data_IF_292080743914
#
_entry.id   IF_292080743914
#
_cell.length_a   1.000
_cell.length_b   1.000
_cell.length_c   1.000
_cell.angle_alpha   90.00
_cell.angle_beta   90.00
_cell.angle_gamma   90.00
#
_symmetry.space_group_name_H-M   'P 1'
#
loop_
_entity.id
_entity.type
_entity.pdbx_description
1 polymer ?
#
# COMPACT_ATOMS: atom_id res chain seq x y z
N UNK A 1 28.86 16.10 -48.21
CA UNK A 1 28.79 15.76 -47.09
C UNK A 1 27.58 16.38 -46.68
N UNK A 2 26.37 15.18 -46.77
CA UNK A 2 24.50 15.43 -46.60
C UNK A 2 24.83 14.59 -44.70
N UNK A 3 24.61 16.09 -43.60
CA UNK A 3 24.27 15.67 -42.47
C UNK A 3 23.32 14.97 -42.29
N UNK A 4 23.05 13.70 -41.64
CA UNK A 4 22.13 12.72 -41.63
C UNK A 4 21.90 13.30 -39.82
N UNK A 5 21.10 13.75 -39.03
CA UNK A 5 20.58 14.25 -38.32
C UNK A 5 19.47 12.94 -37.47
N UNK A 6 20.23 12.15 -36.95
CA UNK A 6 19.67 10.87 -36.42
C UNK A 6 19.31 11.22 -34.84
N UNK A 7 17.85 11.70 -35.28
CA UNK A 7 17.19 11.65 -33.79
C UNK A 7 16.60 10.59 -33.18
N UNK A 8 17.22 10.45 -31.86
CA UNK A 8 17.39 9.48 -31.17
C UNK A 8 15.42 9.94 -30.26
N UNK A 9 14.54 8.86 -30.68
CA UNK A 9 13.34 9.13 -29.89
C UNK A 9 13.76 7.75 -28.60
N UNK A 10 13.21 8.85 -27.62
CA UNK A 10 13.15 8.44 -26.36
C UNK A 10 12.30 7.22 -25.94
N UNK A 11 12.71 5.68 -25.72
CA UNK A 11 11.43 4.81 -25.50
C UNK A 11 11.45 4.90 -24.18
N UNK A 12 10.35 5.76 -24.12
CA UNK A 12 10.05 5.93 -22.45
C UNK A 12 8.75 4.17 -22.02
N UNK A 13 9.68 3.66 -21.16
CA UNK A 13 9.61 2.75 -20.60
C UNK A 13 8.07 3.03 -19.78
N UNK A 14 7.18 2.26 -19.83
CA UNK A 14 6.15 2.13 -19.16
C UNK A 14 6.14 2.70 -17.65
N UNK A 15 5.47 3.79 -17.17
CA UNK A 15 5.78 4.16 -15.86
C UNK A 15 5.27 3.50 -15.16
N UNK A 16 5.68 2.73 -13.90
CA UNK A 16 4.63 2.01 -12.91
C UNK A 16 3.56 2.69 -12.22
N UNK A 17 2.38 2.50 -12.06
CA UNK A 17 1.41 3.49 -11.31
C UNK A 17 1.89 3.17 -10.24
N UNK A 18 0.77 3.61 -8.98
CA UNK A 18 1.06 3.41 -7.54
C UNK A 18 -0.03 4.23 -7.24
N UNK A 19 -1.25 3.71 -6.38
CA UNK A 19 -2.12 4.62 -5.57
C UNK A 19 -0.97 4.94 -4.28
N UNK A 20 -1.31 6.25 -3.34
CA UNK A 20 -1.22 6.80 -2.52
C UNK A 20 -1.87 7.28 -1.81
N UNK A 21 -1.99 6.93 -0.38
CA UNK A 21 -2.70 7.81 1.02
C UNK A 21 -1.69 8.21 2.05
N UNK A 22 -2.24 8.50 3.20
CA UNK A 22 -1.58 9.53 4.22
C UNK A 22 -1.64 9.14 5.17
N UNK A 23 -0.57 8.72 6.39
CA UNK A 23 -1.18 7.90 7.78
C UNK A 23 0.23 9.08 8.76
N UNK A 24 0.03 8.47 9.94
CA UNK A 24 0.75 8.98 11.05
C UNK A 24 0.35 7.94 12.29
N UNK A 25 1.46 7.26 12.56
CA UNK A 25 1.08 7.03 13.87
C UNK A 25 2.59 6.49 15.02
N UNK A 26 3.25 7.76 14.50
CA UNK A 26 4.70 7.91 15.65
C UNK A 26 5.35 6.76 15.84
N UNK A 27 5.04 5.44 15.24
CA UNK A 27 6.21 4.51 15.37
C UNK A 27 6.96 4.10 14.80
N UNK A 28 8.17 3.24 15.12
CA UNK A 28 9.70 3.13 14.52
C UNK A 28 9.50 2.60 13.44
N UNK A 29 8.40 2.11 13.07
CA UNK A 29 8.23 1.59 11.30
C UNK A 29 8.82 -0.38 11.37
N UNK A 30 8.66 -1.23 10.71
CA UNK A 30 9.12 -1.82 10.05
C UNK A 30 10.44 -1.96 9.45
N UNK A 31 11.55 -0.95 9.01
CA UNK A 31 12.37 -0.76 9.01
C UNK A 31 13.59 -0.16 10.06
N UNK A 32 12.95 -0.51 11.03
CA UNK A 32 13.92 0.30 12.56
C UNK A 32 14.26 1.85 12.51
N UNK A 33 13.80 2.69 12.38
CA UNK A 33 14.09 3.98 11.96
C UNK A 33 13.92 4.57 13.24
N UNK A 34 14.27 4.30 14.17
CA UNK A 34 13.74 4.28 15.57
C UNK A 34 13.97 3.65 16.94
N UNK A 35 12.89 4.00 17.91
CA UNK A 35 12.78 3.12 18.92
C UNK A 35 11.43 2.87 19.10
N UNK A 36 11.72 1.85 20.40
CA UNK A 36 10.47 1.27 20.83
C UNK A 36 9.56 2.15 21.64
N UNK A 37 10.25 3.27 21.59
CA UNK A 37 9.79 4.10 22.32
C UNK A 37 8.95 5.64 21.52
N UNK A 38 9.12 5.53 20.28
CA UNK A 38 8.40 6.15 18.78
C UNK A 38 9.59 6.38 17.83
N UNK A 39 9.29 6.72 16.70
CA UNK A 39 9.70 7.42 14.84
C UNK A 39 11.10 7.89 15.66
N UNK A 40 11.75 7.98 14.88
CA UNK A 40 13.24 8.96 14.90
C UNK A 40 12.28 10.06 14.55
N UNK A 41 12.73 11.80 14.59
CA UNK A 41 12.10 12.69 14.40
C UNK A 41 11.99 13.07 12.48
N UNK A 42 13.08 12.88 11.69
CA UNK A 42 13.11 12.64 10.82
C UNK A 42 12.14 12.13 9.84
N UNK A 43 11.47 11.37 10.40
CA UNK A 43 10.45 10.76 9.77
C UNK A 43 9.42 11.48 9.26
N UNK A 44 8.83 12.26 9.80
CA UNK A 44 7.84 13.08 9.52
C UNK A 44 8.17 14.19 8.05
N UNK A 45 9.08 13.94 7.97
CA UNK A 45 10.24 14.77 6.88
C UNK A 45 11.77 15.10 6.59
N UNK A 46 12.22 14.29 5.75
CA UNK A 46 13.43 14.48 5.94
C UNK A 46 14.27 15.72 5.50
N UNK A 47 13.87 16.08 4.45
CA UNK A 47 13.78 17.52 3.85
C UNK A 47 12.74 18.15 3.00
N UNK A 48 12.79 19.48 2.79
CA UNK A 48 11.64 19.84 1.32
C UNK A 48 11.99 18.75 0.32
N UNK A 49 10.60 18.75 0.16
CA UNK A 49 10.19 17.48 -0.66
C UNK A 49 10.33 15.80 -1.06
N UNK A 50 11.31 15.92 0.34
CA UNK A 50 11.84 14.54 0.28
C UNK A 50 11.42 13.87 1.95
N UNK A 51 10.25 12.83 1.75
CA UNK A 51 9.29 12.12 3.01
C UNK A 51 9.73 10.60 2.88
N UNK A 52 9.65 10.36 3.88
CA UNK A 52 9.13 8.58 4.37
C UNK A 52 7.77 8.28 3.70
N UNK A 53 7.95 6.94 3.70
CA UNK A 53 6.36 6.17 3.22
C UNK A 53 6.48 4.84 3.78
N UNK A 54 5.54 4.09 4.19
CA UNK A 54 4.59 2.68 4.25
C UNK A 54 5.05 2.38 3.02
N UNK A 55 6.17 1.42 2.28
CA UNK A 55 5.31 0.47 0.92
C UNK A 55 4.48 -0.43 1.14
N UNK A 56 3.63 -0.63 0.23
CA UNK A 56 2.92 -1.86 0.21
C UNK A 56 3.91 -3.20 0.11
N UNK A 57 3.23 -4.33 0.31
CA UNK A 57 4.32 -5.68 0.56
C UNK A 57 4.85 -5.48 -0.93
N UNK A 58 4.78 -5.81 -1.77
CA UNK A 58 5.64 -5.78 -2.92
C UNK A 58 6.95 -4.94 -2.91
N UNK A 59 6.73 -3.52 -2.30
CA UNK A 59 7.95 -2.34 -2.34
C UNK A 59 8.77 -2.52 -1.09
N UNK A 60 7.72 -3.27 -0.44
CA UNK A 60 8.74 -3.52 0.92
C UNK A 60 9.25 -4.49 0.84
N UNK A 61 8.90 -6.03 0.77
CA UNK A 61 9.60 -7.20 0.55
C UNK A 61 8.45 -8.60 -0.62
N UNK A 62 9.03 -8.47 -1.50
CA UNK A 62 8.30 -9.31 -2.25
C UNK A 62 8.00 -10.96 -1.45
N UNK A 63 9.00 -11.34 -1.23
CA UNK A 63 9.05 -12.78 0.03
C UNK A 63 8.25 -12.83 1.09
N UNK A 64 7.71 -11.59 1.29
CA UNK A 64 6.29 -11.38 2.59
C UNK A 64 7.30 -11.10 4.07
N UNK A 65 8.29 -10.47 3.67
CA UNK A 65 8.75 -10.26 5.22
C UNK A 65 8.13 -9.45 5.74
N UNK A 66 8.07 -9.39 7.21
CA UNK A 66 7.36 -7.86 7.63
C UNK A 66 8.42 -6.98 8.62
N UNK A 67 9.45 -7.26 8.52
CA UNK A 67 10.68 -6.62 9.36
C UNK A 67 12.02 -6.78 8.27
N UNK A 68 12.72 -5.45 8.37
CA UNK A 68 13.65 -5.55 7.72
C UNK A 68 13.42 -6.07 6.47
N UNK A 69 12.39 -5.62 5.61
CA UNK A 69 12.48 -5.95 4.01
C UNK A 69 13.35 -5.67 2.79
N UNK A 70 13.82 -6.02 2.14
CA UNK A 70 14.97 -5.42 1.35
C UNK A 70 14.94 -4.53 0.59
N UNK A 71 13.09 -4.07 0.43
CA UNK A 71 13.05 -2.51 0.08
C UNK A 71 12.94 -1.23 1.19
N UNK A 72 13.75 -1.66 2.20
CA UNK A 72 13.94 -0.74 3.21
C UNK A 72 15.10 -0.12 3.17
N UNK A 73 14.57 1.44 3.34
CA UNK A 73 16.21 2.41 2.76
C UNK A 73 15.93 2.89 1.38
N UNK A 74 15.32 2.71 0.28
CA UNK A 74 14.80 2.18 -1.62
C UNK A 74 14.07 3.66 -1.04
N UNK A 75 14.40 4.50 -1.99
CA UNK A 75 13.74 5.56 -2.32
C UNK A 75 13.13 5.57 -3.71
N UNK A 76 12.04 6.66 -4.49
CA UNK A 76 11.02 6.62 -5.12
C UNK A 76 10.58 8.03 -5.45
N UNK A 77 11.18 8.55 -6.44
CA UNK A 77 10.30 9.49 -7.04
C UNK A 77 8.86 9.36 -7.39
N UNK A 78 7.79 10.05 -6.70
CA UNK A 78 6.39 9.92 -6.81
C UNK A 78 6.20 11.16 -7.45
N UNK A 79 5.88 11.04 -9.03
CA UNK A 79 5.14 11.81 -9.90
C UNK A 79 4.05 11.98 -9.73
N UNK A 80 2.88 12.83 -9.68
CA UNK A 80 1.41 13.10 -9.78
C UNK A 80 1.16 12.88 -11.09
N UNK A 81 -0.37 12.34 -11.24
CA UNK A 81 -1.21 11.68 -12.30
C UNK A 81 -1.85 13.23 -12.46
N UNK A 82 -2.16 13.82 -11.41
CA UNK A 82 -3.63 14.43 -10.85
C UNK A 82 -4.56 14.25 -10.70
N UNK A 83 -4.41 12.59 -10.93
CA UNK A 83 -5.69 12.17 -10.31
C UNK A 83 -5.87 11.03 -9.06
N UNK A 84 -7.30 11.39 -8.24
CA UNK A 84 -7.08 9.93 -7.55
C UNK A 84 -7.49 8.73 -8.00
N UNK A 85 -7.41 7.64 -7.51
CA UNK A 85 -7.47 5.96 -7.80
C UNK A 85 -8.82 5.80 -8.59
N UNK A 86 -10.69 6.57 -8.06
CA UNK A 86 -11.97 6.32 -7.83
C UNK A 86 -12.14 7.89 -7.92
N UNK A 87 -13.54 7.87 -8.22
CA UNK A 87 -14.68 8.97 -7.78
C UNK A 87 -15.07 8.90 -6.34
N UNK A 88 -14.44 10.08 -5.65
CA UNK A 88 -14.84 9.89 -3.89
C UNK A 88 -13.61 9.78 -3.10
N UNK A 89 -12.45 8.94 -3.10
CA UNK A 89 -11.13 8.38 -2.58
C UNK A 89 -10.34 9.54 -2.55
N UNK A 90 -10.57 10.52 -2.87
CA UNK A 90 -9.45 11.51 -2.76
C UNK A 90 -9.93 12.74 -4.32
N UNK A 91 -9.40 13.87 -3.85
CA UNK A 91 -9.31 15.07 -4.75
C UNK A 91 -7.99 15.08 -5.88
N UNK A 92 -7.25 14.15 -5.63
CA UNK A 92 -6.08 13.92 -6.88
C UNK A 92 -5.15 14.77 -6.05
N UNK A 93 -4.12 15.50 -7.29
CA UNK A 93 -2.89 16.36 -7.26
C UNK A 93 -2.88 17.64 -8.25
N UNK A 94 -1.87 18.12 -8.10
CA UNK A 94 -1.43 18.75 -9.76
C UNK A 94 -0.24 17.96 -10.26
N UNK A 95 -0.58 17.67 -11.47
CA UNK A 95 -0.40 16.89 -12.54
C UNK A 95 1.27 17.28 -12.93
N UNK A 96 1.88 16.38 -12.54
CA UNK A 96 4.01 16.55 -12.64
C UNK A 96 4.48 17.45 -11.46
N UNK A 97 3.19 17.34 -10.07
CA UNK A 97 4.04 17.69 -9.08
C UNK A 97 4.80 16.30 -8.30
N UNK A 98 6.37 16.75 -7.83
CA UNK A 98 6.94 15.50 -7.76
C UNK A 98 7.41 15.70 -6.26
N UNK A 99 8.11 14.57 -5.01
CA UNK A 99 8.18 14.29 -4.12
C UNK A 99 9.00 13.08 -4.36
N UNK A 100 10.10 12.90 -3.41
CA UNK A 100 11.00 11.42 -3.42
C UNK A 100 10.21 11.17 -1.79
N UNK A 101 9.66 9.83 -1.51
CA UNK A 101 9.61 8.76 -0.73
C UNK A 101 10.99 7.89 -0.26
N UNK A 102 11.05 7.43 0.50
CA UNK A 102 11.95 6.48 1.19
C UNK A 102 11.23 5.50 2.19
N UNK A 103 11.47 4.24 1.84
CA UNK A 103 10.69 3.11 2.22
C UNK A 103 11.23 2.94 3.56
N UNK A 104 10.22 3.26 4.70
CA UNK A 104 10.91 3.32 6.24
C UNK A 104 9.97 2.34 7.00
N UNK A 105 8.75 1.82 6.55
CA UNK A 105 7.69 0.81 7.30
C UNK A 105 7.32 0.48 6.51
N UNK A 106 6.13 -1.11 6.42
CA UNK A 106 5.22 -1.47 5.61
C UNK A 106 3.79 -1.46 5.92
N UNK A 107 3.42 -1.03 4.79
CA UNK A 107 1.85 -1.27 4.72
C UNK A 107 1.13 -2.19 4.48
N UNK A 108 1.18 -2.90 5.49
CA UNK A 108 0.36 -4.59 5.56
C UNK A 108 -0.57 -4.46 4.85
N UNK A 109 -0.91 -5.75 3.91
CA UNK A 109 -2.22 -5.95 3.21
C UNK A 109 -3.81 -6.38 4.33
N UNK A 110 -3.51 -6.77 5.69
CA UNK A 110 -4.42 -7.54 6.50
C UNK A 110 -4.43 -5.97 7.11
N UNK A 111 -5.69 -5.82 6.88
CA UNK A 111 -6.38 -4.21 7.45
C UNK A 111 -6.26 -3.61 6.74
N UNK A 112 -5.44 -3.61 5.58
CA UNK A 112 -5.36 -2.50 4.47
C UNK A 112 -5.50 -2.83 3.25
N UNK A 113 -6.52 -4.13 2.74
CA UNK A 113 -6.66 -4.50 1.60
C UNK A 113 -7.08 -3.58 0.53
N UNK A 114 -7.63 -2.68 0.87
CA UNK A 114 -8.58 -1.49 -0.01
C UNK A 114 -6.80 -0.96 -0.63
N UNK A 115 -6.10 -0.63 -0.16
CA UNK A 115 -4.63 -0.18 -0.43
C UNK A 115 -4.15 -0.10 -0.79
N UNK A 116 -3.42 -1.48 0.41
CA UNK A 116 -1.82 -2.25 -0.35
C UNK A 116 -1.96 -3.35 -0.48
N UNK A 117 -1.94 -3.95 -1.92
CA UNK A 117 -1.82 -4.97 -2.16
C UNK A 117 -0.35 -6.39 -1.60
N UNK A 118 -0.97 -7.58 -2.01
CA UNK A 118 0.40 -8.15 -1.71
C UNK A 118 0.93 -8.48 -3.19
N UNK A 119 2.38 -8.66 -3.34
CA UNK A 119 3.17 -8.97 -4.02
C UNK A 119 2.38 -10.30 -5.39
N UNK A 120 2.51 -9.28 -6.50
CA UNK A 120 1.89 -9.76 -8.03
C UNK A 120 0.02 -9.43 -7.99
N UNK A 121 -0.75 -9.10 -6.96
CA UNK A 121 -2.01 -8.88 -7.10
C UNK A 121 -1.95 -7.47 -7.46
N UNK A 122 -3.59 -6.31 -7.03
CA UNK A 122 -3.74 -5.25 -7.36
C UNK A 122 -4.45 -5.04 -6.04
N UNK A 123 -4.34 -3.76 -5.82
CA UNK A 123 -5.37 -3.02 -4.47
C UNK A 123 -7.10 -3.10 -5.24
N UNK A 124 -8.34 -2.95 -4.37
CA UNK A 124 -9.41 -2.55 -4.70
C UNK A 124 -9.61 -1.59 -6.30
N UNK A 125 -8.50 -0.93 -6.39
CA UNK A 125 -8.50 -0.02 -7.31
C UNK A 125 -7.86 -0.69 -8.41
N UNK A 126 -6.85 -1.65 -8.50
CA UNK A 126 -6.65 -2.16 -9.82
C UNK A 126 -4.57 -1.76 -10.12
N UNK A 127 -4.50 -1.37 -8.74
CA UNK A 127 -2.86 -0.88 -8.93
C UNK A 127 -2.13 -1.79 -7.82
N UNK A 128 -0.96 -2.05 -8.76
CA UNK A 128 0.03 -3.15 -7.92
C UNK A 128 1.00 -2.80 -6.55
N UNK A 129 0.83 -1.90 -6.64
CA UNK A 129 1.62 -0.71 -5.97
C UNK A 129 1.03 0.46 -4.88
N UNK A 130 0.88 0.54 -3.75
CA UNK A 130 1.24 1.58 -2.80
C UNK A 130 2.29 2.19 -1.96
N UNK A 131 1.92 3.64 -1.37
CA UNK A 131 3.17 4.27 -1.45
C UNK A 131 1.64 4.64 -0.36
N UNK A 132 1.98 3.98 1.47
CA UNK A 132 1.34 5.02 2.17
C UNK A 132 2.24 5.76 2.81
N UNK A 133 1.80 7.30 2.84
CA UNK A 133 3.16 8.84 3.09
C UNK A 133 3.07 8.91 4.63
N UNK A 134 4.18 8.64 4.91
CA UNK A 134 4.15 9.62 6.53
C UNK A 134 4.11 10.92 6.47
N UNK A 135 3.28 11.40 6.77
CA UNK A 135 2.97 13.01 7.36
C UNK A 135 1.68 13.40 8.37
N UNK A 136 1.68 14.17 9.21
CA UNK A 136 0.69 14.51 9.71
C UNK A 136 -0.53 15.19 9.29
N UNK A 137 -0.16 15.98 8.08
CA UNK A 137 -1.12 16.69 6.67
C UNK A 137 -0.87 16.36 5.46
N UNK A 138 -1.36 16.49 4.52
CA UNK A 138 -1.46 15.93 3.06
C UNK A 138 0.04 17.23 2.48
N UNK A 139 0.84 16.56 1.68
CA UNK A 139 1.90 16.81 1.22
C UNK A 139 2.08 16.83 -0.32
N UNK A 140 1.49 16.42 -1.04
CA UNK A 140 1.89 16.82 -2.53
C UNK A 140 0.10 16.28 -3.14
N UNK A 141 -1.16 16.30 -2.54
CA UNK A 141 -2.73 16.33 -2.94
C UNK A 141 -2.80 15.00 -1.82
N UNK A 142 -4.64 14.65 -2.06
CA UNK A 142 -5.59 14.13 -1.74
C UNK A 142 -5.33 12.52 -2.40
N UNK A 143 -4.44 11.39 -2.25
CA UNK A 143 -4.86 9.87 -2.56
C UNK A 143 -4.48 9.99 -3.91
N UNK A 144 -3.77 10.80 -4.09
CA UNK A 144 -3.24 11.14 -5.88
C UNK A 144 -2.66 9.75 -6.68
N UNK A 145 -3.11 9.53 -7.63
CA UNK A 145 -1.84 8.29 -8.60
C UNK A 145 -1.07 8.97 -9.06
N UNK A 146 0.26 7.98 -8.47
CA UNK A 146 1.46 8.66 -9.27
C UNK A 146 1.91 7.51 -10.06
N UNK A 147 3.05 8.40 -10.74
CA UNK A 147 4.10 7.74 -12.09
C UNK A 147 5.34 7.50 -10.77
N UNK A 148 5.58 6.43 -10.50
CA UNK A 148 6.84 5.98 -9.79
C UNK A 148 7.92 5.49 -10.02
N UNK A 149 9.15 5.69 -9.73
CA UNK A 149 10.55 5.38 -9.85
C UNK A 149 11.43 5.11 -9.03
N UNK A 150 12.42 3.91 -9.15
CA UNK A 150 13.60 4.26 -7.90
C UNK A 150 14.46 4.87 -8.60
N UNK A 151 14.76 5.66 -6.93
CA UNK A 151 16.01 6.75 -7.20
C UNK A 151 17.01 6.45 -6.67
N UNK A 152 18.24 7.09 -6.55
CA UNK A 152 19.30 7.39 -5.55
C UNK A 152 18.59 7.89 -4.55
N UNK A 153 18.54 8.02 -2.83
CA UNK A 153 17.85 8.81 -2.33
C UNK A 153 18.97 9.81 -2.17
N UNK A 154 18.38 10.80 -1.93
CA UNK A 154 18.82 12.18 -1.56
C UNK A 154 19.28 12.74 -0.41
N UNK A 155 20.63 13.72 -0.36
CA UNK A 155 21.27 14.48 0.76
C UNK A 155 20.84 13.39 1.99
N UNK A 156 20.12 13.91 2.47
CA UNK A 156 20.21 13.66 4.01
C UNK A 156 19.51 12.22 4.26
N UNK A 157 18.57 11.81 3.43
CA UNK A 157 17.36 10.55 3.29
C UNK A 157 18.97 9.52 3.57
N UNK A 158 20.06 9.39 3.14
CA UNK A 158 21.21 8.66 2.81
C UNK A 158 21.53 8.44 4.04
N UNK A 159 21.92 9.29 4.96
CA UNK A 159 22.79 9.80 6.62
C UNK A 159 21.20 9.21 7.32
N UNK A 160 20.22 9.50 7.25
CA UNK A 160 19.30 8.94 8.05
C UNK A 160 19.00 7.76 7.92
N UNK A 161 18.80 7.38 6.78
CA UNK A 161 18.94 5.27 6.96
C UNK A 161 20.21 4.63 7.69
N UNK A 162 20.78 5.40 7.53
CA UNK A 162 22.34 4.37 8.22
C UNK A 162 21.67 5.08 9.67
N UNK A 163 21.01 5.79 10.03
CA UNK A 163 20.66 5.53 11.79
C UNK A 163 19.69 4.48 12.04
N UNK A 164 18.69 3.61 11.20
CA UNK A 164 17.89 2.56 11.62
C UNK A 164 18.52 1.13 11.75
N UNK A 165 17.61 0.72 12.14
CA UNK A 165 18.25 -0.98 12.76
C UNK A 165 18.83 -1.89 11.57
N UNK A 166 18.01 -1.41 10.81
CA UNK A 166 17.83 -2.56 9.33
C UNK A 166 19.24 -2.53 8.59
N UNK A 167 19.90 -1.09 8.59
CA UNK A 167 20.76 -0.64 7.81
C UNK A 167 21.66 -1.86 7.71
N UNK A 168 22.48 -1.87 6.51
CA UNK A 168 23.28 -3.47 6.63
C UNK A 168 22.94 -4.95 6.76
N UNK A 169 21.17 -5.10 7.16
CA UNK A 169 20.61 -5.65 7.81
C UNK A 169 18.78 -6.01 6.70
N UNK A 170 18.88 -6.05 5.81
CA UNK A 170 17.59 -5.77 5.06
C UNK A 170 17.85 -7.44 4.47
N UNK A 171 16.71 -7.68 4.36
CA UNK A 171 17.00 -9.35 3.80
C UNK A 171 17.63 -9.50 2.54
N UNK A 172 17.65 -10.44 2.03
CA UNK A 172 18.22 -10.76 0.43
C UNK A 172 16.92 -10.75 -0.37
N UNK A 173 16.16 -10.24 -0.88
CA UNK A 173 15.14 -10.17 -1.71
C UNK A 173 15.88 -9.29 -3.01
N UNK A 174 16.24 -9.82 -4.43
CA UNK A 174 16.60 -8.91 -5.30
C UNK A 174 15.49 -8.66 -6.18
N UNK A 175 14.29 -9.09 -5.75
CA UNK A 175 13.24 -8.55 -6.32
C UNK A 175 12.94 -7.58 -6.56
N UNK A 176 13.71 -6.38 -5.52
CA UNK A 176 13.17 -4.87 -5.67
C UNK A 176 13.77 -3.97 -6.46
N UNK A 177 15.34 -5.21 -6.69
CA UNK A 177 16.16 -5.10 -7.76
C UNK A 177 15.54 -5.25 -8.77
N UNK A 178 14.63 -6.14 -9.42
CA UNK A 178 13.91 -6.56 -10.58
C UNK A 178 12.76 -5.51 -10.87
N UNK A 179 11.92 -4.46 -10.27
CA UNK A 179 11.43 -3.08 -10.39
C UNK A 179 12.28 -2.27 -11.13
N UNK A 180 13.87 -2.13 -10.42
CA UNK A 180 15.09 -1.23 -11.39
C UNK A 180 15.75 -2.00 -12.98
N UNK A 181 15.01 -3.72 -12.94
CA UNK A 181 15.53 -3.78 -13.87
C UNK A 181 14.69 -4.10 -15.32
N UNK A 182 13.16 -3.47 -15.00
CA UNK A 182 12.82 -3.34 -16.58
C UNK A 182 13.30 -2.30 -17.50
N UNK A 183 14.03 -1.80 -17.24
CA UNK A 183 15.57 -0.86 -18.16
C UNK A 183 16.49 -1.49 -18.68
N UNK A 184 16.66 -3.08 -18.43
CA UNK A 184 17.78 -3.84 -19.22
C UNK A 184 17.63 -4.64 -19.56
N UNK A 185 16.37 -5.44 -20.72
CA UNK A 185 16.30 -6.13 -21.05
C UNK A 185 15.67 -6.19 -23.05
N UNK A 186 16.85 -5.87 -23.80
CA UNK A 186 17.10 -5.83 -24.98
C UNK A 186 16.41 -7.12 -25.50
N UNK A 187 15.40 -7.15 -26.63
CA UNK A 187 15.40 -8.02 -27.84
C UNK A 187 15.90 -7.45 -29.27
N UNK A 188 16.90 -7.92 -29.77
CA UNK A 188 16.83 -7.92 -31.64
C UNK A 188 15.75 -8.48 -32.17
N UNK A 189 15.38 -8.09 -33.09
CA UNK A 189 14.87 -8.97 -34.49
C UNK A 189 13.81 -8.85 -34.69
N UNK A 190 13.56 -7.98 -35.71
CA UNK A 190 12.63 -8.67 -37.01
C UNK A 190 10.90 -7.97 -36.91
N UNK A 191 10.01 -7.15 -37.69
CA UNK A 191 10.36 -6.84 -38.75
C UNK A 191 9.27 -6.69 -38.92
N UNK A 192 8.82 -4.88 -39.85
CA UNK A 192 7.59 -4.66 -40.84
C UNK A 192 6.21 -5.02 -40.64
N UNK A 193 5.51 -4.05 -40.44
CA UNK A 193 4.76 -3.66 -41.70
C UNK A 193 3.47 -2.61 -41.20
N UNK A 194 3.71 -1.27 -41.92
CA UNK A 194 3.08 -0.44 -42.30
C UNK A 194 1.48 0.11 -42.18
N UNK A 195 0.65 0.60 -41.62
CA UNK A 195 -0.42 1.12 -42.50
C UNK A 195 -0.79 2.56 -42.02
N UNK A 196 -0.87 3.52 -42.61
CA UNK A 196 -1.43 4.77 -42.29
C UNK A 196 -3.46 5.18 -42.24
N UNK A 197 -3.82 5.48 -41.36
CA UNK A 197 -5.21 6.06 -41.82
C UNK A 197 -5.52 7.11 -40.93
N UNK A 198 -5.44 8.14 -40.47
CA UNK A 198 -6.36 9.63 -39.85
C UNK A 198 -7.34 9.14 -38.64
N UNK A 199 -7.18 10.00 -38.26
CA UNK A 199 -8.55 11.03 -37.54
C UNK A 199 -10.09 11.28 -38.08
N UNK A 200 -10.87 11.05 -37.26
CA UNK A 200 -11.53 12.28 -37.47
C UNK A 200 -12.09 12.66 -35.92
N UNK A 201 -12.05 14.09 -35.61
CA UNK A 201 -12.66 14.99 -34.66
C UNK A 201 -14.34 14.84 -35.09
N UNK A 202 -14.65 14.88 -34.14
CA UNK A 202 -16.19 15.16 -34.27
C UNK A 202 -16.84 16.26 -32.62
N UNK A 203 -17.43 17.12 -33.42
CA UNK A 203 -17.33 18.29 -32.02
C UNK A 203 -18.74 18.16 -31.34
N UNK A 204 -18.57 19.17 -29.50
CA UNK A 204 -19.69 18.75 -28.58
C UNK A 204 -20.88 18.96 -29.25
N UNK A 205 -22.41 19.14 -28.75
CA UNK A 205 -23.04 19.98 -28.18
C UNK A 205 -23.62 20.49 -26.95
N UNK A 206 -23.79 21.40 -26.40
CA UNK A 206 -24.65 21.91 -25.45
C UNK A 206 -26.09 20.73 -24.84
N UNK A 207 -26.47 20.17 -24.20
CA UNK A 207 -27.74 21.70 -23.00
C UNK A 207 -28.03 20.58 -22.17
N UNK A 208 -28.67 21.38 -21.24
CA UNK A 208 -29.75 21.05 -19.86
C UNK A 208 -30.76 20.28 -20.33
N UNK A 209 -31.47 19.82 -19.10
CA UNK A 209 -32.82 19.94 -18.59
C UNK A 209 -32.66 19.16 -17.26
N UNK A 210 -32.55 19.66 -15.84
CA UNK A 210 -33.53 20.02 -15.32
C UNK A 210 -34.94 18.78 -14.82
N UNK A 211 -35.06 18.09 -14.12
CA UNK A 211 -36.24 17.30 -13.68
C UNK A 211 -35.86 17.49 -11.94
N UNK A 212 -36.58 18.11 -11.65
CA UNK A 212 -36.99 18.06 -10.15
C UNK A 212 -38.04 17.17 -10.04
N UNK A 213 -37.46 16.47 -8.41
CA UNK A 213 -38.49 15.69 -7.64
C UNK A 213 -38.31 15.55 -6.28
N UNK A 214 -39.20 16.14 -5.69
CA UNK A 214 -39.19 16.70 -4.35
C UNK A 214 -39.97 14.77 -4.11
N UNK A 215 -39.25 14.28 -2.96
CA UNK A 215 -39.82 13.55 -1.74
C UNK A 215 -39.79 13.44 -0.35
N UNK A 216 -40.02 14.41 0.07
CA UNK A 216 -40.53 13.98 1.51
C UNK A 216 -39.44 13.58 2.43
N UNK A 217 -39.22 14.20 3.92
CA UNK A 217 -38.64 13.66 5.07
C UNK A 217 -39.65 13.11 5.66
N UNK A 218 -39.08 12.25 6.58
CA UNK A 218 -39.59 11.24 7.86
C UNK A 218 -38.56 10.51 8.54
N UNK A 219 -38.73 11.51 9.89
CA UNK A 219 -37.82 11.31 11.30
C UNK A 219 -37.95 9.62 12.00
N UNK A 220 -36.52 9.10 12.18
CA UNK A 220 -36.68 7.62 13.00
C UNK A 220 -37.65 7.43 14.47
N UNK A 221 -38.32 7.06 14.74
CA UNK A 221 -38.76 6.55 15.93
C UNK A 221 -38.76 4.85 16.21
N UNK A 222 -38.55 4.49 17.41
CA UNK A 222 -38.22 2.89 18.12
C UNK A 222 -39.19 2.38 18.35
N UNK A 223 -39.68 0.59 18.31
CA UNK A 223 -39.27 0.07 19.84
C UNK A 223 -39.63 -1.26 19.61
N UNK A 224 -39.16 -2.58 20.07
CA UNK A 224 -38.62 -3.43 19.35
C UNK A 224 -39.63 -4.81 19.43
N UNK A 225 -39.68 -5.61 18.81
CA UNK A 225 -40.40 -6.96 18.74
C UNK A 225 -39.65 -8.46 18.91
N UNK A 226 -39.66 -9.15 20.00
CA UNK A 226 -39.09 -9.68 20.30
C UNK A 226 -39.92 -11.43 19.73
N UNK A 227 -39.07 -12.65 19.09
CA UNK A 227 -39.39 -13.71 18.67
C UNK A 227 -38.64 -14.82 18.80
N UNK A 228 -39.51 -15.29 19.65
CA UNK A 228 -38.91 -16.95 20.25
C UNK A 228 -38.53 -17.72 18.99
N UNK A 229 -37.69 -18.41 19.42
CA UNK A 229 -37.64 -19.53 18.38
C UNK A 229 -36.12 -20.43 18.77
N UNK A 230 -36.68 -21.49 19.47
CA UNK A 230 -36.25 -22.76 20.00
C UNK A 230 -35.99 -23.79 18.68
N UNK A 231 -34.33 -24.28 18.79
CA UNK A 231 -33.58 -25.16 18.16
C UNK A 231 -32.50 -25.35 18.45
N UNK A 232 -32.25 -26.12 19.47
CA UNK A 232 -30.89 -27.21 19.36
C UNK A 232 -29.61 -26.47 18.99
N UNK A 233 -28.79 -26.61 20.02
CA UNK A 233 -27.25 -26.36 19.33
C UNK A 233 -26.90 -27.63 18.38
N UNK A 234 -26.46 -27.17 17.24
CA UNK A 234 -25.62 -28.18 16.59
C UNK A 234 -24.46 -28.30 16.70
N UNK A 235 -23.56 -29.22 17.55
CA UNK A 235 -22.47 -29.39 17.75
C UNK A 235 -21.58 -29.27 16.78
N UNK A 236 -21.07 -28.57 15.82
CA UNK A 236 -19.81 -29.38 15.12
C UNK A 236 -18.62 -29.15 15.73
N UNK A 237 -18.03 -30.52 15.76
CA UNK A 237 -17.19 -31.38 16.78
C UNK A 237 -15.70 -30.36 16.13
N UNK A 238 -14.91 -29.26 17.30
CA UNK A 238 -13.32 -29.03 17.00
C UNK A 238 -12.73 -30.41 16.42
N UNK A 239 -11.93 -30.00 15.66
CA UNK A 239 -10.83 -30.52 15.39
C UNK A 239 -9.49 -30.30 16.15
N UNK A 240 -9.90 -31.36 17.26
CA UNK A 240 -8.93 -31.82 17.94
C UNK A 240 -7.47 -32.38 17.29
N UNK A 241 -6.42 -31.25 17.63
CA UNK A 241 -5.22 -31.75 17.14
C UNK A 241 -3.95 -30.56 16.42
N UNK A 242 -4.75 -29.45 16.06
CA UNK A 242 -3.48 -28.12 15.91
C UNK A 242 -3.93 -27.07 17.07
N UNK A 243 -2.18 -27.07 17.52
CA UNK A 243 -2.29 -25.96 18.20
C UNK A 243 -2.00 -24.76 17.64
N UNK A 244 -2.35 -23.36 18.21
CA UNK A 244 -1.85 -22.43 17.54
C UNK A 244 -0.68 -21.44 17.75
N UNK A 245 -0.16 -21.55 16.85
CA UNK A 245 1.42 -20.68 16.80
C UNK A 245 1.22 -19.05 18.10
N UNK A 246 2.52 -18.62 18.57
CA UNK A 246 2.31 -17.70 19.19
C UNK A 246 2.38 -16.32 18.36
N UNK A 247 0.85 -15.24 18.91
CA UNK A 247 0.32 -14.46 18.33
C UNK A 247 -0.57 -14.58 17.32
N UNK A 248 -0.87 -16.08 17.07
CA UNK A 248 -2.67 -17.13 16.70
C UNK A 248 -3.61 -16.74 17.12
N UNK A 249 -4.82 -16.58 16.66
CA UNK A 249 -5.91 -16.73 16.92
C UNK A 249 -6.62 -17.73 17.78
N UNK A 250 -6.40 -17.98 18.90
CA UNK A 250 -7.04 -18.91 20.18
C UNK A 250 -8.44 -18.89 20.50
N UNK A 251 -9.30 -17.96 19.99
CA UNK A 251 -10.66 -17.39 20.48
C UNK A 251 -11.34 -16.41 19.90
N UNK A 252 -12.35 -16.21 20.62
CA UNK A 252 -13.26 -15.18 20.08
C UNK A 252 -14.88 -15.62 19.51
N UNK A 253 -15.70 -14.86 19.72
CA UNK A 253 -16.95 -15.33 19.05
C UNK A 253 -17.05 -15.70 17.32
N UNK A 254 -17.62 -16.77 17.19
CA UNK A 254 -17.81 -17.07 15.87
C UNK A 254 -16.04 -17.81 15.82
N UNK A 255 -14.88 -17.87 16.25
CA UNK A 255 -13.79 -18.41 16.07
C UNK A 255 -14.16 -19.97 16.02
N UNK A 256 -14.03 -20.41 15.16
CA UNK A 256 -13.96 -22.00 14.75
C UNK A 256 -12.35 -22.55 14.34
N UNK A 257 -11.23 -22.27 14.27
CA UNK A 257 -9.78 -22.71 14.51
C UNK A 257 -9.54 -23.02 15.84
N UNK A 258 -8.03 -23.34 15.80
CA UNK A 258 -7.19 -24.28 17.00
C UNK A 258 -7.29 -23.01 18.44
N UNK A 259 -7.54 -23.42 19.48
CA UNK A 259 -7.68 -22.43 20.85
C UNK A 259 -6.62 -22.59 21.57
N UNK A 260 -6.15 -24.04 21.67
CA UNK A 260 -4.57 -24.30 22.22
C UNK A 260 -3.59 -23.60 22.05
N UNK A 261 -2.61 -22.47 22.56
CA UNK A 261 -1.94 -22.21 21.78
C UNK A 261 -0.14 -23.21 22.16
N UNK A 262 0.43 -22.57 21.42
CA UNK A 262 1.57 -23.69 21.68
C UNK A 262 2.27 -23.40 22.53
N UNK A 263 3.20 -24.48 23.46
CA UNK A 263 4.02 -24.58 24.55
C UNK A 263 5.07 -23.17 24.92
N UNK A 264 4.38 -22.59 25.90
CA UNK A 264 4.88 -21.77 26.29
C UNK A 264 4.05 -20.67 26.21
N UNK A 265 2.86 -20.70 25.56
CA UNK A 265 1.91 -19.38 25.37
C UNK A 265 0.43 -19.38 25.93
N UNK A 266 0.20 -18.87 25.99
CA UNK A 266 -1.64 -19.05 26.67
C UNK A 266 -2.37 -18.08 25.76
N UNK A 267 -3.73 -18.82 26.01
CA UNK A 267 -4.49 -17.75 25.28
C UNK A 267 -5.11 -16.01 25.77
N UNK A 268 -5.24 -15.32 25.30
CA UNK A 268 -5.80 -14.18 26.21
C UNK A 268 -6.72 -13.86 25.64
N UNK A 269 -7.78 -13.24 25.99
CA UNK A 269 -8.67 -12.71 25.82
C UNK A 269 -8.31 -11.10 24.90
N UNK A 270 -8.35 -10.37 23.89
CA UNK A 270 -8.34 -8.94 23.96
C UNK A 270 -9.67 -8.28 23.40
N UNK A 271 -10.69 -8.68 23.20
CA UNK A 271 -11.84 -8.58 22.92
C UNK A 271 -12.95 -9.79 22.75
N UNK A 272 -14.92 -9.31 22.77
CA UNK A 272 -15.45 -10.75 22.41
C UNK A 272 -15.46 -10.93 21.23
N UNK A 273 -15.00 -10.59 20.59
CA UNK A 273 -14.42 -11.16 18.94
C UNK A 273 -13.30 -11.88 18.57
N UNK A 274 -12.17 -11.74 19.48
CA UNK A 274 -10.79 -12.09 18.98
C UNK A 274 -9.85 -11.86 20.49
N UNK A 275 -9.45 -13.07 20.25
CA UNK A 275 -8.41 -13.97 21.99
C UNK A 275 -7.00 -14.36 21.48
N UNK A 276 -5.81 -14.18 21.87
CA UNK A 276 -4.47 -14.31 20.65
C UNK A 276 -3.38 -15.19 21.63
N UNK A 277 -2.92 -15.74 21.09
CA UNK A 277 -1.90 -16.50 21.72
C UNK A 277 -0.69 -15.36 21.76
N UNK A 278 -0.24 -15.20 23.33
CA UNK A 278 0.84 -14.56 23.71
C UNK A 278 1.62 -15.25 24.59
N UNK A 279 3.14 -14.83 24.82
CA UNK A 279 4.21 -15.64 25.51
C UNK A 279 4.07 -15.63 26.72
N UNK A 280 4.02 -16.96 27.62
CA UNK A 280 3.62 -16.81 29.12
C UNK A 280 4.42 -16.02 30.23
N UNK A 281 5.57 -14.41 29.57
CA UNK A 281 6.09 -14.19 30.23
C UNK A 281 6.02 -12.76 30.26
N UNK A 282 4.53 -12.20 30.01
CA UNK A 282 4.27 -10.83 30.23
C UNK A 282 3.39 -10.90 31.27
#
# INVERSE_FOLDING_TARGET
>A
MKLVFLSFGALASAASLATTTRYYDGQEGACGCGTSSGADAWQLGISDNVYTAAGSQALFDTSGSSWCGAGCGTCYNLTSTGSSACDGCGTGGVAGDSIIVMVTNLCPYNGNQQWCPQPGSTNEYGYGYHFDINAESEVFGDNVVVQFEQVTCPGQATTDWETCLCYDQTSTDTTSASLASATSASPQGESESSTTSTEPTVTAPNSAAETTVVVTSATPTSTPSSCTGDATPSDTSASTGSTQTLYGQCGGANWTGATACESGSTCKVQNPYYSQCVSSSD
#
